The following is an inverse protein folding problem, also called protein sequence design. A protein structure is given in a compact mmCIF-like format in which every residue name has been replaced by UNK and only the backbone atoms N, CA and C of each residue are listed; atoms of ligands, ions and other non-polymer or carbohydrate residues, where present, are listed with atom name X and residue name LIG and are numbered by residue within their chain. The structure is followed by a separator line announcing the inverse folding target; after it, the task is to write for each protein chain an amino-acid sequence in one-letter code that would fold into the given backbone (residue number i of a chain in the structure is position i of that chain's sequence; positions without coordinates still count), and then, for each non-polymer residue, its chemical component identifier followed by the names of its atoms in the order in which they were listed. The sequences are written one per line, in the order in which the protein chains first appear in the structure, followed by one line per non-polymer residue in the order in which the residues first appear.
data_IF_575426019407
#
_entry.id   IF_575426019407
#
_cell.length_a   1.000
_cell.length_b   1.000
_cell.length_c   1.000
_cell.angle_alpha   90.00
_cell.angle_beta   90.00
_cell.angle_gamma   90.00
#
_symmetry.space_group_name_H-M   'P 1'
#
loop_
_entity.id
_entity.type
_entity.pdbx_description
1 polymer ?
#
# COMPACT_ATOMS: atom_id res chain seq x y z
N UNK A 1 -13.46 1.92 6.17
CA UNK A 1 -14.42 2.50 5.16
C UNK A 1 -13.90 4.04 5.57
N UNK A 2 -14.27 4.76 4.71
CA UNK A 2 -14.19 6.25 4.19
C UNK A 2 -15.60 6.87 5.16
N UNK A 3 -15.31 8.03 6.03
CA UNK A 3 -16.53 8.76 6.30
C UNK A 3 -17.45 8.75 5.38
N UNK A 4 -17.30 9.00 4.67
CA UNK A 4 -18.82 9.07 3.59
C UNK A 4 -19.31 7.86 3.43
N UNK A 5 -18.82 6.84 3.82
CA UNK A 5 -18.94 5.30 3.61
C UNK A 5 -18.42 4.76 1.83
N UNK A 6 -17.74 5.19 1.67
CA UNK A 6 -17.21 4.74 0.74
C UNK A 6 -15.83 3.59 0.85
N UNK A 7 -15.46 3.07 -0.13
CA UNK A 7 -14.82 1.63 0.81
C UNK A 7 -13.32 1.47 -0.91
N UNK A 8 -12.37 1.62 -0.19
CA UNK A 8 -10.98 0.61 -0.59
C UNK A 8 -11.08 -0.49 -0.87
N UNK A 9 -10.53 -1.22 -1.93
CA UNK A 9 -10.40 -2.68 -1.70
C UNK A 9 -9.33 -2.54 -1.81
N UNK A 10 -8.01 -2.82 -1.42
CA UNK A 10 -6.81 -3.70 -1.66
C UNK A 10 -6.63 -4.99 -1.83
N UNK A 11 -6.03 -5.82 -3.12
CA UNK A 11 -5.73 -6.76 -3.10
C UNK A 11 -4.13 -7.32 -3.40
N UNK A 12 -3.76 -8.32 -2.69
CA UNK A 12 -2.37 -8.39 -3.47
C UNK A 12 -1.72 -9.67 -3.75
N UNK A 13 -1.75 -10.00 -4.54
CA UNK A 13 -1.11 -11.55 -5.30
C UNK A 13 0.42 -11.28 -5.67
N UNK A 14 1.47 -12.43 -4.96
CA UNK A 14 3.04 -12.50 -5.72
C UNK A 14 3.17 -13.90 -5.77
N UNK A 15 2.14 -14.66 -6.46
CA UNK A 15 2.42 -15.86 -6.68
C UNK A 15 2.85 -16.34 -7.87
N UNK A 16 3.69 -16.70 -8.38
CA UNK A 16 4.95 -16.67 -9.77
C UNK A 16 3.33 -18.18 -10.58
N UNK A 17 3.47 -17.76 -12.01
CA UNK A 17 2.66 -18.31 -12.77
C UNK A 17 0.84 -18.15 -12.81
N UNK A 18 0.60 -17.80 -11.50
CA UNK A 18 -1.11 -16.75 -11.41
C UNK A 18 -1.26 -15.85 -12.81
N UNK A 19 -2.23 -15.62 -12.81
CA UNK A 19 -3.16 -14.36 -13.68
C UNK A 19 -2.07 -12.60 -13.19
N UNK A 20 -1.67 -12.04 -13.71
CA UNK A 20 -1.16 -10.95 -13.73
C UNK A 20 -2.11 -9.89 -13.68
N UNK A 21 -2.13 -8.59 -12.76
CA UNK A 21 -3.15 -7.78 -12.93
C UNK A 21 -2.44 -6.64 -11.56
N UNK A 22 -1.83 -5.98 -12.55
CA UNK A 22 -1.47 -4.21 -11.44
C UNK A 22 -2.57 -3.62 -12.06
N UNK A 23 -3.95 -3.49 -11.31
CA UNK A 23 -4.97 -2.39 -11.67
C UNK A 23 -5.38 -2.02 -10.42
N UNK A 24 -5.79 -0.36 -10.85
CA UNK A 24 -6.13 0.07 -9.71
C UNK A 24 -7.90 0.87 -10.65
N UNK A 25 -9.04 0.73 -9.91
CA UNK A 25 -10.62 0.81 -10.39
C UNK A 25 -11.15 1.81 -9.19
N UNK A 26 -11.81 2.27 -10.57
CA UNK A 26 -13.23 3.27 -9.55
C UNK A 26 -14.28 2.88 -9.62
N UNK A 27 -15.01 2.47 -9.23
CA UNK A 27 -16.78 2.14 -9.52
C UNK A 27 -17.45 2.70 -8.84
N UNK A 28 -17.99 4.03 -9.60
CA UNK A 28 -19.24 4.63 -9.52
C UNK A 28 -20.32 3.75 -9.28
N UNK A 29 -22.03 4.27 -9.17
CA UNK A 29 -22.91 4.26 -9.59
C UNK A 29 -23.22 3.69 -11.32
N UNK A 30 -22.95 4.71 -11.88
CA UNK A 30 -23.16 4.69 -13.45
C UNK A 30 -21.84 4.60 -14.18
N UNK A 31 -21.37 4.09 -13.53
CA UNK A 31 -19.84 4.46 -14.41
C UNK A 31 -18.60 3.86 -14.04
N UNK A 32 -17.30 3.39 -14.62
CA UNK A 32 -15.86 2.98 -14.02
C UNK A 32 -14.98 3.64 -14.59
N UNK A 33 -13.75 4.50 -13.55
CA UNK A 33 -12.91 4.62 -14.12
C UNK A 33 -11.68 3.49 -13.85
N UNK A 34 -10.79 3.13 -14.59
CA UNK A 34 -9.57 2.56 -14.90
C UNK A 34 -8.16 3.63 -14.11
N UNK A 35 -7.69 3.81 -12.94
CA UNK A 35 -6.84 4.42 -12.70
C UNK A 35 -5.67 4.39 -13.21
N UNK A 36 -5.32 2.91 -12.91
CA UNK A 36 -4.10 2.39 -13.35
C UNK A 36 -4.21 1.04 -14.20
N UNK A 37 -3.39 0.14 -15.24
CA UNK A 37 -3.86 -0.87 -15.77
C UNK A 37 -2.16 -1.20 -16.15
N UNK A 38 -2.52 -2.46 -15.34
CA UNK A 38 -0.67 -3.04 -16.34
C UNK A 38 0.51 -2.07 -15.57
N UNK A 39 0.31 -2.20 -14.91
CA UNK A 39 1.51 -0.98 -13.72
C UNK A 39 1.01 0.87 -14.32
N UNK A 40 2.16 1.55 -13.56
CA UNK A 40 1.41 3.04 -13.64
C UNK A 40 1.95 3.72 -14.70
N UNK A 41 2.65 3.80 -15.44
CA UNK A 41 4.17 4.19 -16.57
C UNK A 41 4.06 3.30 -17.62
N UNK A 42 3.70 3.56 -19.11
CA UNK A 42 2.90 4.52 -19.62
C UNK A 42 1.47 4.38 -18.60
N UNK A 43 0.59 5.60 -18.52
CA UNK A 43 -0.87 5.96 -17.78
C UNK A 43 -2.03 4.83 -19.01
N UNK A 44 -2.60 3.77 -18.62
CA UNK A 44 -3.69 3.97 -19.14
C UNK A 44 -5.01 4.05 -18.44
N UNK A 45 -4.98 5.47 -18.06
CA UNK A 45 -6.12 6.05 -17.26
C UNK A 45 -7.12 6.08 -18.31
N UNK A 46 -8.64 5.50 -18.15
CA UNK A 46 -9.48 5.77 -19.02
C UNK A 46 -10.56 5.94 -18.31
N UNK A 47 -11.69 6.81 -18.55
CA UNK A 47 -13.37 6.39 -18.07
C UNK A 47 -14.58 6.13 -19.00
N UNK A 48 -15.20 5.07 -18.50
CA UNK A 48 -16.43 4.33 -18.92
C UNK A 48 -17.97 4.74 -18.66
N UNK A 49 -18.59 5.32 -19.47
CA UNK A 49 -20.16 5.03 -18.97
C UNK A 49 -20.58 3.53 -19.24
N UNK A 50 -20.77 3.53 -17.85
CA UNK A 50 -21.88 2.49 -17.41
C UNK A 50 -20.31 1.06 -16.89
N UNK A 51 -20.24 0.14 -16.52
CA UNK A 51 -19.36 -0.89 -16.01
C UNK A 51 -18.59 -1.56 -17.29
N UNK A 52 -18.90 -1.66 -18.31
CA UNK A 52 -18.44 -2.68 -19.60
C UNK A 52 -17.30 -1.77 -19.96
N UNK A 53 -16.40 -2.40 -20.29
CA UNK A 53 -14.98 -1.49 -20.29
C UNK A 53 -14.81 -2.27 -22.16
N UNK A 54 -15.44 -1.13 -22.70
CA UNK A 54 -15.75 -1.70 -24.32
C UNK A 54 -15.25 -0.27 -24.67
N UNK A 55 -15.54 -0.38 -26.33
CA UNK A 55 -15.38 1.17 -27.02
C UNK A 55 -16.62 1.70 -27.14
N UNK A 56 -17.96 1.18 -27.01
CA UNK A 56 -19.20 1.99 -27.28
C UNK A 56 -19.03 2.55 -25.98
N UNK A 57 -19.24 2.16 -25.01
CA UNK A 57 -18.94 3.13 -23.21
C UNK A 57 -17.55 3.56 -22.93
N UNK A 58 -16.56 3.96 -23.67
CA UNK A 58 -15.39 4.96 -23.80
C UNK A 58 -15.66 5.99 -23.74
N UNK A 59 -15.73 7.32 -22.54
CA UNK A 59 -16.27 8.38 -22.70
C UNK A 59 -14.75 9.05 -22.55
N UNK A 60 -13.57 8.76 -21.50
CA UNK A 60 -12.58 9.88 -21.82
C UNK A 60 -11.41 8.74 -21.82
N UNK A 61 -10.08 8.59 -22.53
CA UNK A 61 -9.11 8.04 -22.34
C UNK A 61 -7.94 8.96 -22.05
N UNK A 62 -7.03 8.60 -21.33
CA UNK A 62 -5.72 9.69 -21.28
C UNK A 62 -4.40 9.21 -22.29
N UNK A 63 -4.31 10.41 -22.97
CA UNK A 63 -3.64 10.50 -24.39
C UNK A 63 -2.17 9.60 -24.08
N UNK A 64 -1.10 10.01 -24.62
CA UNK A 64 0.29 9.42 -24.47
C UNK A 64 1.27 10.20 -23.48
N UNK A 65 1.38 9.47 -22.05
CA UNK A 65 2.52 9.98 -21.44
C UNK A 65 3.79 10.31 -22.10
N UNK A 66 4.06 11.74 -22.20
CA UNK A 66 5.53 12.23 -22.71
C UNK A 66 6.20 11.75 -22.20
N UNK A 67 6.71 12.00 -20.58
CA UNK A 67 7.08 12.04 -19.73
C UNK A 67 7.30 10.71 -18.73
N UNK A 68 8.95 10.11 -18.20
CA UNK A 68 8.85 8.91 -17.54
C UNK A 68 8.73 9.77 -16.22
N UNK A 69 8.11 9.46 -15.13
CA UNK A 69 7.14 9.85 -13.42
C UNK A 69 8.52 9.91 -12.95
N UNK A 70 9.77 8.99 -12.90
CA UNK A 70 10.76 9.13 -12.17
C UNK A 70 11.37 10.22 -12.47
N UNK A 71 11.58 10.42 -14.19
CA UNK A 71 12.85 11.49 -14.42
C UNK A 71 11.85 12.62 -13.71
N UNK A 72 10.23 13.06 -13.46
CA UNK A 72 10.17 14.53 -13.43
C UNK A 72 9.66 14.44 -12.02
N UNK A 73 10.04 13.59 -10.83
CA UNK A 73 10.35 13.47 -9.27
C UNK A 73 11.76 14.19 -9.06
N UNK A 74 12.81 13.48 -10.14
CA UNK A 74 14.03 13.99 -9.71
C UNK A 74 13.86 15.52 -9.95
N UNK A 75 13.25 15.89 -11.10
CA UNK A 75 13.40 17.30 -11.40
C UNK A 75 12.91 17.93 -10.80
N UNK A 76 11.58 17.71 -10.13
CA UNK A 76 11.01 18.61 -9.32
C UNK A 76 11.70 18.47 -7.60
N UNK A 77 12.20 17.36 -7.43
CA UNK A 77 13.41 17.76 -6.28
C UNK A 77 14.23 18.67 -6.73
N UNK A 78 15.35 18.67 -7.73
CA UNK A 78 16.24 19.64 -7.96
C UNK A 78 15.88 20.94 -8.28
N UNK A 79 14.82 20.78 -9.05
CA UNK A 79 14.17 22.61 -8.75
C UNK A 79 14.10 23.45 -7.80
N UNK A 80 13.12 22.51 -6.60
CA UNK A 80 12.84 22.86 -5.42
C UNK A 80 13.98 23.33 -4.72
N UNK A 81 15.40 22.21 -4.99
CA UNK A 81 16.81 22.75 -4.34
C UNK A 81 17.32 24.01 -4.88
N UNK A 82 17.17 23.96 -6.15
CA UNK A 82 17.55 25.20 -7.16
C UNK A 82 16.89 26.73 -6.46
N UNK A 83 15.87 26.47 -6.62
CA UNK A 83 14.79 27.73 -6.19
C UNK A 83 14.90 28.22 -5.18
N UNK A 84 15.44 27.24 -4.43
CA UNK A 84 15.18 27.37 -2.55
C UNK A 84 13.01 27.52 -1.95
N UNK A 85 12.86 26.53 -2.88
CA UNK A 85 11.49 26.38 -2.80
C UNK A 85 11.15 25.07 -1.97
N UNK A 86 10.20 25.44 -0.90
CA UNK A 86 9.60 23.92 -0.13
C UNK A 86 9.15 23.30 -1.09
N UNK A 87 9.76 21.87 -1.03
CA UNK A 87 9.12 20.84 -1.47
C UNK A 87 9.21 19.42 -0.21
N UNK A 88 8.11 18.98 0.20
CA UNK A 88 8.21 18.23 1.29
C UNK A 88 7.24 16.86 1.13
N UNK A 89 7.31 15.94 1.02
CA UNK A 89 6.37 14.59 1.29
C UNK A 89 6.86 14.23 2.02
N UNK A 90 7.54 14.43 3.25
CA UNK A 90 7.35 13.50 4.57
C UNK A 90 6.40 12.79 5.24
N UNK A 91 5.11 14.04 5.27
CA UNK A 91 4.05 13.32 5.53
C UNK A 91 3.23 12.25 4.53
N UNK A 92 3.23 12.52 3.47
CA UNK A 92 2.48 11.22 2.70
C UNK A 92 3.59 9.97 2.72
N UNK A 93 5.05 9.87 3.15
CA UNK A 93 5.88 8.85 3.05
C UNK A 93 5.28 7.75 3.92
N UNK A 94 5.60 9.18 5.26
CA UNK A 94 5.60 8.37 6.57
C UNK A 94 3.56 7.55 6.76
N UNK A 95 2.68 8.51 6.13
CA UNK A 95 1.30 7.67 6.16
C UNK A 95 1.36 6.56 5.13
N UNK A 96 2.16 6.74 4.49
CA UNK A 96 2.23 5.08 3.60
C UNK A 96 2.81 4.35 4.69
N UNK A 97 4.32 4.22 5.21
CA UNK A 97 3.96 3.42 5.88
C UNK A 97 4.03 3.23 7.38
N UNK A 98 2.67 4.03 7.50
CA UNK A 98 1.62 3.66 9.11
C UNK A 98 0.31 2.40 8.54
N UNK A 99 0.00 3.06 7.16
CA UNK A 99 -0.86 2.13 6.61
C UNK A 99 -0.72 0.90 6.56
N UNK A 100 0.74 0.80 6.01
CA UNK A 100 1.24 -0.86 5.29
C UNK A 100 1.28 -1.70 6.96
N UNK A 101 1.26 -0.57 7.86
CA UNK A 101 1.66 -1.26 9.38
C UNK A 101 0.53 -1.64 10.04
N UNK A 102 -0.50 -0.86 9.55
CA UNK A 102 -1.62 -1.04 9.96
C UNK A 102 -2.61 -2.29 9.41
N UNK A 103 -2.18 -2.13 7.98
CA UNK A 103 -2.94 -3.27 7.42
C UNK A 103 -2.18 -5.08 7.81
N UNK A 104 -1.09 -4.62 7.95
CA UNK A 104 -0.51 -6.06 8.53
C UNK A 104 -1.11 -6.41 10.18
N UNK A 105 -1.22 -5.42 10.70
CA UNK A 105 -1.62 -5.33 12.39
C UNK A 105 -3.42 -5.81 12.08
N UNK A 106 -4.11 -5.69 11.19
CA UNK A 106 -5.52 -5.70 10.80
C UNK A 106 -5.40 -7.53 10.27
N UNK A 107 -4.90 -7.61 9.71
CA UNK A 107 -4.39 -8.82 9.15
C UNK A 107 -4.17 -10.39 10.15
N UNK A 108 -2.79 -9.45 10.93
CA UNK A 108 -2.30 -10.94 11.73
C UNK A 108 -2.91 -10.77 13.48
N UNK A 109 -3.98 -9.73 13.97
CA UNK A 109 -5.00 -9.96 14.72
C UNK A 109 -6.04 -10.32 14.75
N UNK A 110 -6.94 -10.44 13.41
CA UNK A 110 -8.05 -10.58 12.52
C UNK A 110 -9.04 -9.29 13.37
N UNK A 111 -8.72 -7.67 13.47
CA UNK A 111 -9.25 -7.11 14.25
C UNK A 111 -9.56 -5.67 13.09
N UNK A 112 -10.61 -5.38 13.40
CA UNK A 112 -10.51 -4.05 12.64
C UNK A 112 -9.55 -2.57 13.26
N UNK A 113 -8.91 -2.10 12.40
CA UNK A 113 -7.89 -1.47 12.82
C UNK A 113 -8.00 0.04 12.14
N UNK A 114 -8.68 0.95 12.60
CA UNK A 114 -8.69 2.45 12.78
C UNK A 114 -7.11 3.12 11.90
N UNK A 115 -7.49 4.14 11.47
CA UNK A 115 -5.88 5.33 11.53
C UNK A 115 -5.28 5.39 12.75
N UNK A 116 -6.36 5.98 13.25
CA UNK A 116 -6.12 6.59 14.74
C UNK A 116 -5.04 5.67 15.42
N UNK A 117 -6.43 4.48 15.74
CA UNK A 117 -5.54 3.53 16.70
C UNK A 117 -4.48 3.24 16.25
N UNK A 118 -4.06 2.98 14.78
CA UNK A 118 -2.52 2.75 14.52
C UNK A 118 -1.61 4.14 14.95
N UNK A 119 -2.01 5.24 14.92
CA UNK A 119 -1.07 6.30 14.76
C UNK A 119 -0.92 6.84 16.72
N UNK A 120 -1.52 5.90 17.13
CA UNK A 120 -1.26 5.56 18.74
C UNK A 120 -1.17 4.63 19.61
N UNK A 121 -0.88 3.74 18.26
CA UNK A 121 -0.15 2.53 18.81
C UNK A 121 0.80 1.82 19.74
N UNK A 122 1.38 1.77 20.68
CA UNK A 122 2.20 1.23 21.72
C UNK A 122 3.09 0.26 20.93
N UNK A 123 2.57 -0.52 20.11
CA UNK A 123 3.32 -1.60 19.76
C UNK A 123 4.63 -1.40 19.42
N UNK A 124 5.70 -1.80 19.62
CA UNK A 124 6.56 -1.36 19.03
C UNK A 124 7.20 -3.10 17.93
N UNK A 125 6.93 -2.76 16.87
CA UNK A 125 7.46 -3.81 15.85
C UNK A 125 9.03 -3.98 16.00
N UNK A 126 9.68 -3.53 15.92
CA UNK A 126 11.07 -3.84 16.33
C UNK A 126 12.05 -3.52 17.14
N UNK A 127 11.79 -4.35 18.71
CA UNK A 127 12.28 -3.85 19.85
C UNK A 127 13.68 -4.11 19.76
N UNK A 128 14.34 -3.48 20.50
CA UNK A 128 16.15 -2.61 20.27
C UNK A 128 16.66 -3.13 18.77
N UNK A 129 16.36 -2.68 17.70
CA UNK A 129 16.59 -2.18 16.40
C UNK A 129 18.18 -2.03 16.62
N UNK A 130 18.40 -0.74 17.80
CA UNK A 130 19.31 0.19 17.22
C UNK A 130 20.48 -0.70 18.00
N UNK A 131 20.33 -1.97 18.86
CA UNK A 131 20.97 -2.70 19.63
C UNK A 131 21.78 -4.08 18.82
N UNK A 132 21.14 -4.13 17.16
CA UNK A 132 21.38 -5.50 16.11
C UNK A 132 22.61 -5.48 15.97
N UNK A 133 23.66 -6.21 16.16
CA UNK A 133 25.06 -6.21 14.76
C UNK A 133 24.66 -7.27 14.42
N UNK A 134 25.58 -7.57 13.51
CA UNK A 134 25.78 -8.43 12.64
C UNK A 134 26.35 -9.62 13.49
N UNK A 135 26.95 -9.76 14.57
CA UNK A 135 27.40 -10.78 15.50
C UNK A 135 25.94 -11.11 16.51
N UNK A 136 24.69 -10.29 16.27
CA UNK A 136 23.83 -10.58 17.04
C UNK A 136 22.67 -12.02 16.96
N UNK A 137 21.89 -12.57 17.78
CA UNK A 137 21.47 -13.71 17.37
C UNK A 137 20.25 -13.22 16.79
N UNK A 138 19.70 -13.97 15.76
CA UNK A 138 18.37 -13.90 15.42
C UNK A 138 17.20 -13.32 16.59
N UNK A 139 16.77 -12.13 15.85
CA UNK A 139 15.38 -11.40 17.12
C UNK A 139 14.25 -12.58 17.15
N UNK A 140 13.86 -13.07 16.21
CA UNK A 140 13.22 -14.48 15.86
C UNK A 140 13.92 -15.92 15.87
N UNK A 141 13.64 -16.59 16.54
CA UNK A 141 14.43 -17.69 17.23
C UNK A 141 12.83 -18.55 16.87
N UNK A 142 13.47 -20.05 15.75
CA UNK A 142 13.04 -21.27 15.95
C UNK A 142 12.71 -22.16 17.19
N UNK A 143 11.52 -22.64 17.20
CA UNK A 143 10.92 -23.78 18.15
C UNK A 143 11.84 -24.69 17.80
N UNK A 144 11.85 -25.75 18.64
CA UNK A 144 12.80 -27.27 19.07
C UNK A 144 12.44 -28.06 17.82
N UNK A 145 11.61 -28.02 17.14
CA UNK A 145 11.08 -28.40 15.60
C UNK A 145 11.06 -27.56 14.23
N UNK A 146 12.24 -26.38 14.84
CA UNK A 146 12.53 -25.61 13.47
C UNK A 146 11.42 -24.96 12.71
N UNK A 147 10.42 -24.60 13.45
CA UNK A 147 9.45 -23.61 13.24
C UNK A 147 9.26 -22.35 13.70
N UNK A 148 8.78 -21.46 13.34
CA UNK A 148 8.75 -20.06 13.29
C UNK A 148 7.16 -19.58 13.82
N UNK A 149 6.72 -18.84 14.95
CA UNK A 149 5.98 -18.06 15.41
C UNK A 149 5.02 -17.76 14.41
N UNK A 150 3.51 -17.94 14.04
CA UNK A 150 2.99 -17.48 13.09
C UNK A 150 1.68 -16.92 13.73
N UNK A 151 1.29 -14.96 13.13
CA UNK A 151 0.09 -15.07 13.48
C UNK A 151 -0.74 -15.78 13.58
N UNK A 152 -2.05 -15.35 14.87
CA UNK A 152 -2.97 -16.78 14.59
C UNK A 152 -4.13 -15.52 14.89
N UNK A 153 -4.74 -14.72 13.66
CA UNK A 153 -5.71 -13.97 13.53
C UNK A 153 -7.26 -14.41 14.42
N UNK A 154 -7.53 -13.45 15.11
CA UNK A 154 -9.09 -14.09 15.78
C UNK A 154 -9.15 -14.54 17.08
N UNK A 155 -7.57 -14.84 17.34
CA UNK A 155 -7.16 -16.05 18.35
C UNK A 155 -6.41 -15.12 19.26
N UNK A 156 -5.44 -14.67 18.52
CA UNK A 156 -4.69 -13.95 19.31
C UNK A 156 -5.01 -12.37 18.93
N UNK A 157 -5.63 -11.43 19.76
CA UNK A 157 -5.96 -10.47 19.03
C UNK A 157 -5.40 -9.02 19.46
N UNK A 158 -4.75 -9.15 20.31
CA UNK A 158 -4.02 -7.92 21.29
C UNK A 158 -2.57 -7.60 20.44
N UNK A 159 -2.04 -8.76 20.05
CA UNK A 159 -0.76 -8.69 19.14
C UNK A 159 -0.58 -9.42 17.95
N UNK A 160 0.68 -8.95 17.23
CA UNK A 160 0.82 -10.28 16.07
C UNK A 160 1.34 -11.43 16.33
N UNK A 161 2.37 -11.60 17.27
CA UNK A 161 3.00 -13.03 17.62
C UNK A 161 2.86 -13.54 19.07
N UNK A 162 2.04 -14.42 19.51
CA UNK A 162 2.60 -14.90 21.11
C UNK A 162 3.67 -15.14 20.96
N UNK A 163 4.71 -14.58 22.34
CA UNK A 163 5.98 -14.63 22.33
C UNK A 163 5.94 -16.22 23.24
#
# INVERSE_FOLDING_TARGET
TFEDGTKLFMNGRTMPGCYQDFSSYAHGTKGLAVVSNGGHWPSRARIYKGHAMNDANLIWSFGQEKNNPYVDEWKHLIAAIRNNEKYNEVERGAMASLVTSMGRMAAHTGQEITLEQMMNCEHEFAPDIEKLTLESESPLKADESGRYPIPLPGLEKSREYVS
#
